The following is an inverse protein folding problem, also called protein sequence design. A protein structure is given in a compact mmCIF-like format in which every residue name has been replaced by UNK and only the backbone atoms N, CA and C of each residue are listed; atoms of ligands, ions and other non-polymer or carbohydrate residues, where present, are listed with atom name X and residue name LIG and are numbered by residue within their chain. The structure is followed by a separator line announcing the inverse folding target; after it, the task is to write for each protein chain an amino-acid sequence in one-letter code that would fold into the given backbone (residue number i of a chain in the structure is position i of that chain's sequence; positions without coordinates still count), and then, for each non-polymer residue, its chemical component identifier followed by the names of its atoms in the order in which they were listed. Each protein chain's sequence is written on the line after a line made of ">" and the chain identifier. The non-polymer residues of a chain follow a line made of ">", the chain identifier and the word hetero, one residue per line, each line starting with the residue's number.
data_IF_032959679060
#
_entry.id   IF_032959679060
#
_cell.length_a   1.000
_cell.length_b   1.000
_cell.length_c   1.000
_cell.angle_alpha   90.00
_cell.angle_beta   90.00
_cell.angle_gamma   90.00
#
_symmetry.space_group_name_H-M   'P 1'
#
loop_
_entity.id
_entity.type
_entity.pdbx_description
1 polymer ?
#
# COMPACT_ATOMS: atom_id res chain seq x y z
N UNK A 1 22.25 -2.64 -4.17
CA UNK A 1 20.38 -2.39 -4.06
C UNK A 1 19.46 -3.19 -4.20
N UNK A 2 19.01 -4.07 -3.47
CA UNK A 2 18.21 -5.11 -3.34
C UNK A 2 16.85 -4.73 -3.98
N UNK A 3 15.99 -5.41 -4.34
CA UNK A 3 14.40 -5.40 -4.32
C UNK A 3 13.60 -6.65 -3.27
N UNK A 4 12.97 -5.81 -3.23
CA UNK A 4 12.09 -6.69 -2.15
C UNK A 4 11.71 -7.98 -2.21
N UNK A 5 10.98 -8.48 -3.16
CA UNK A 5 10.47 -9.56 -4.02
C UNK A 5 11.32 -10.50 -4.27
N UNK A 6 12.46 -9.97 -4.84
CA UNK A 6 13.70 -11.12 -5.59
C UNK A 6 15.07 -11.56 -5.00
N UNK A 7 14.71 -12.24 -3.03
CA UNK A 7 15.37 -12.43 -2.00
C UNK A 7 15.62 -13.99 -2.99
N UNK A 8 17.24 -14.00 -3.79
CA UNK A 8 16.89 -15.23 -4.46
C UNK A 8 17.14 -16.75 -3.78
N UNK A 9 16.43 -17.99 -4.03
CA UNK A 9 16.36 -18.84 -2.86
C UNK A 9 17.45 -19.42 -1.81
N UNK A 10 18.87 -19.55 -2.22
CA UNK A 10 19.60 -19.37 -1.57
C UNK A 10 20.21 -18.36 -0.05
N UNK A 11 19.26 -16.86 0.00
CA UNK A 11 18.97 -16.15 0.85
C UNK A 11 17.86 -16.08 1.66
N UNK A 12 18.63 -15.81 3.20
CA UNK A 12 17.38 -16.53 4.25
C UNK A 12 16.18 -15.48 4.10
N UNK A 13 14.85 -15.18 4.30
CA UNK A 13 13.66 -14.20 4.44
C UNK A 13 14.13 -13.46 5.17
N UNK A 14 13.73 -11.50 4.84
CA UNK A 14 13.77 -11.04 5.92
C UNK A 14 13.45 -11.53 6.77
N UNK A 15 14.08 -10.99 8.16
CA UNK A 15 13.44 -10.90 9.54
C UNK A 15 12.13 -10.08 9.57
N UNK A 16 11.32 -10.07 10.71
CA UNK A 16 10.15 -9.79 10.82
C UNK A 16 10.81 -8.05 11.36
N UNK A 17 11.56 -8.36 12.42
CA UNK A 17 11.71 -6.84 12.87
C UNK A 17 12.22 -5.73 11.38
N UNK A 18 13.02 -6.41 10.72
CA UNK A 18 13.48 -5.77 9.47
C UNK A 18 12.47 -5.36 8.43
N UNK A 19 11.58 -5.90 8.77
CA UNK A 19 9.97 -6.20 7.51
C UNK A 19 9.44 -4.92 7.90
N UNK A 20 9.47 -4.61 9.47
CA UNK A 20 8.65 -3.58 10.13
C UNK A 20 9.57 -2.23 10.00
N UNK A 21 10.97 -2.33 9.84
CA UNK A 21 11.74 -1.22 9.51
C UNK A 21 11.40 -0.79 8.72
N UNK A 22 11.19 -1.55 7.34
CA UNK A 22 11.23 -1.24 6.15
C UNK A 22 10.01 -0.50 5.76
N UNK A 23 8.63 -1.07 6.19
CA UNK A 23 7.25 -0.44 6.20
C UNK A 23 6.97 1.05 6.68
N UNK A 24 8.11 1.20 8.29
CA UNK A 24 7.93 2.22 8.94
C UNK A 24 9.07 3.71 8.14
N UNK A 25 10.02 3.08 7.51
CA UNK A 25 10.35 3.90 6.45
C UNK A 25 10.15 4.58 5.31
N UNK A 26 9.41 3.42 4.70
CA UNK A 26 8.80 3.92 3.56
C UNK A 26 7.49 4.83 3.82
N UNK A 27 6.72 4.34 4.92
CA UNK A 27 5.50 5.27 5.58
C UNK A 27 6.02 6.29 5.58
N UNK A 28 7.31 6.87 6.14
CA UNK A 28 8.18 8.17 6.62
C UNK A 28 8.15 8.87 5.59
N UNK A 29 9.05 8.04 4.32
CA UNK A 29 8.98 8.62 3.19
C UNK A 29 7.77 9.50 2.59
N UNK A 30 6.84 8.58 2.46
CA UNK A 30 5.49 8.86 1.37
C UNK A 30 4.47 9.99 2.11
N UNK A 31 4.74 10.08 3.59
CA UNK A 31 4.43 11.01 5.09
C UNK A 31 4.77 12.70 4.57
N UNK A 32 6.73 12.72 4.41
CA UNK A 32 7.25 13.27 4.32
C UNK A 32 6.65 14.00 2.82
N UNK A 33 6.65 13.67 1.83
CA UNK A 33 6.16 13.90 0.62
C UNK A 33 4.53 14.54 0.43
N UNK A 34 3.61 13.90 1.51
CA UNK A 34 2.15 14.39 1.61
C UNK A 34 2.37 15.82 2.39
N UNK A 35 2.97 15.52 3.57
CA UNK A 35 3.06 17.04 4.65
C UNK A 35 3.89 17.80 5.47
N UNK A 36 5.12 17.53 4.57
CA UNK A 36 6.42 18.02 4.38
C UNK A 36 6.94 18.97 3.82
N UNK A 37 6.41 18.27 1.89
CA UNK A 37 6.94 18.73 0.98
C UNK A 37 5.80 19.70 0.84
N UNK A 38 6.18 21.28 0.43
CA UNK A 38 5.00 21.93 -0.09
C UNK A 38 5.74 23.06 -1.52
N UNK A 39 4.88 22.92 -2.38
CA UNK A 39 3.10 21.87 -2.09
C UNK A 39 3.49 20.27 -2.02
N UNK A 40 2.51 19.88 -1.20
CA UNK A 40 2.77 18.65 -1.14
C UNK A 40 2.91 17.91 -2.74
N UNK A 41 3.73 16.91 -2.33
CA UNK A 41 3.98 15.41 -3.39
C UNK A 41 2.77 14.11 -3.16
N UNK A 42 2.01 14.19 -4.19
CA UNK A 42 1.34 12.77 -4.64
C UNK A 42 2.24 11.97 -5.47
N UNK A 43 3.00 10.54 -4.92
CA UNK A 43 3.75 9.87 -5.52
C UNK A 43 3.22 8.91 -6.45
N UNK A 44 2.02 8.47 -6.86
CA UNK A 44 1.48 7.61 -7.37
C UNK A 44 1.89 6.50 -7.76
N UNK A 45 2.79 5.81 -8.12
CA UNK A 45 3.91 5.04 -8.27
C UNK A 45 4.46 4.21 -7.08
N UNK A 46 3.51 4.24 -6.17
CA UNK A 46 4.11 3.62 -4.71
C UNK A 46 3.81 1.86 -4.92
N UNK A 47 5.45 1.71 -4.72
CA UNK A 47 5.02 -0.14 -5.13
C UNK A 47 7.01 -0.88 -4.19
N UNK A 48 6.42 -1.98 -4.34
CA UNK A 48 7.96 -2.43 -3.40
C UNK A 48 9.25 -2.71 -4.79
N UNK A 49 9.23 -2.13 -5.83
CA UNK A 49 10.04 -2.41 -6.86
C UNK A 49 10.97 -0.72 -6.94
N UNK A 50 9.56 0.16 -6.01
CA UNK A 50 10.29 1.45 -6.10
C UNK A 50 11.12 1.98 -4.67
N UNK A 51 10.74 1.04 -3.54
CA UNK A 51 11.41 1.30 -2.34
C UNK A 51 12.97 0.55 -2.38
N UNK A 52 13.82 1.26 -2.37
CA UNK A 52 15.24 0.59 -2.71
C UNK A 52 15.82 0.41 -0.91
N UNK A 53 16.54 -0.57 -1.14
CA UNK A 53 17.27 -1.16 0.48
C UNK A 53 18.89 -0.48 0.38
N UNK A 54 19.50 0.44 1.67
CA UNK A 54 20.75 -0.10 1.67
C UNK A 54 21.47 -1.00 2.50
N UNK A 55 22.81 -0.76 2.70
CA UNK A 55 22.96 -1.68 3.42
C UNK A 55 22.52 -2.04 4.84
N UNK A 56 21.81 -0.84 5.47
CA UNK A 56 21.45 -0.91 6.65
C UNK A 56 20.02 -1.46 6.58
N UNK A 57 19.06 -1.80 5.38
CA UNK A 57 17.75 -1.78 4.87
C UNK A 57 16.87 -0.68 5.50
N UNK A 58 17.95 0.61 5.02
CA UNK A 58 16.93 1.56 5.64
C UNK A 58 16.30 1.84 3.75
N UNK A 59 14.94 2.07 3.97
CA UNK A 59 14.14 2.08 2.75
C UNK A 59 14.77 3.86 2.03
N UNK A 60 14.31 4.15 1.16
CA UNK A 60 14.60 5.18 -0.16
C UNK A 60 13.25 5.19 -0.97
N UNK A 61 12.81 6.45 -1.06
CA UNK A 61 11.79 6.22 -2.17
C UNK A 61 12.54 6.20 -3.74
N UNK A 62 12.24 6.02 -5.12
CA UNK A 62 12.73 6.11 -6.33
C UNK A 62 11.82 5.81 -7.18
N UNK A 63 12.03 6.58 -8.62
CA UNK A 63 11.67 6.57 -9.67
C UNK A 63 10.35 7.45 -9.23
N UNK A 64 10.52 9.08 -9.07
CA UNK A 64 9.29 10.19 -9.64
C UNK A 64 9.00 10.31 -10.61
N UNK A 65 8.96 9.69 -11.49
CA UNK A 65 8.84 9.81 -13.09
C UNK A 65 6.93 10.15 -12.99
N UNK A 66 6.24 9.69 -12.49
CA UNK A 66 4.32 9.70 -12.12
C UNK A 66 4.55 10.52 -11.04
N UNK A 67 5.22 11.05 -10.63
CA UNK A 67 4.63 12.31 -9.18
C UNK A 67 4.24 13.11 -9.96
N UNK A 68 3.21 13.74 -8.94
CA UNK A 68 2.49 14.70 -9.19
C UNK A 68 2.37 15.97 -8.29
N UNK A 69 2.42 17.30 -8.17
CA UNK A 69 2.04 18.19 -6.97
C UNK A 69 0.56 17.99 -6.56
N UNK A 70 0.54 17.77 -5.60
CA UNK A 70 -1.06 17.22 -4.82
C UNK A 70 -1.79 18.76 -5.04
N UNK A 71 -3.14 18.64 -4.60
CA UNK A 71 -4.21 19.91 -5.34
C UNK A 71 -3.67 20.97 -4.21
N UNK A 72 -3.43 22.18 -4.47
CA UNK A 72 -3.16 23.24 -3.48
C UNK A 72 -4.82 24.41 -4.00
N UNK A 73 -4.88 25.04 -2.87
CA UNK A 73 -6.17 25.92 -2.62
C UNK A 73 -6.92 24.85 -2.44
N UNK A 74 -8.71 25.28 -3.17
CA UNK A 74 -9.58 25.04 -2.25
C UNK A 74 -9.72 23.35 -2.86
N UNK A 75 -9.17 23.04 -3.81
CA UNK A 75 -9.45 21.44 -4.65
C UNK A 75 -9.08 20.51 -3.87
N UNK A 76 -9.44 19.37 -3.93
CA UNK A 76 -9.38 17.76 -2.83
C UNK A 76 -8.39 17.24 -3.45
N UNK A 77 -8.49 17.12 -5.04
CA UNK A 77 -7.96 16.10 -5.73
C UNK A 77 -7.29 16.81 -6.90
N UNK A 78 -6.31 15.95 -7.31
CA UNK A 78 -5.89 16.18 -9.16
C UNK A 78 -6.35 15.06 -10.06
N UNK A 79 -7.29 16.09 -11.16
CA UNK A 79 -7.78 15.01 -12.12
C UNK A 79 -6.60 14.95 -12.96
N UNK A 80 -6.60 13.97 -13.13
CA UNK A 80 -5.76 13.29 -14.07
C UNK A 80 -5.70 12.14 -15.24
N UNK A 81 -5.17 11.98 -16.23
CA UNK A 81 -5.22 10.28 -16.88
C UNK A 81 -4.97 9.26 -15.73
N UNK A 82 -5.34 8.16 -15.60
CA UNK A 82 -4.68 7.12 -14.77
C UNK A 82 -3.88 6.37 -15.46
N UNK A 83 -2.59 6.69 -14.14
CA UNK A 83 -1.29 6.20 -14.25
C UNK A 83 -1.27 5.53 -12.92
N UNK A 84 -0.18 4.46 -12.94
CA UNK A 84 0.40 3.71 -12.03
C UNK A 84 0.61 2.45 -12.13
N UNK A 85 1.04 1.48 -11.31
CA UNK A 85 1.32 -0.25 -11.33
C UNK A 85 0.09 -0.65 -11.00
N UNK A 86 -0.43 -1.73 -12.17
CA UNK A 86 -1.49 -2.76 -11.71
C UNK A 86 -0.72 -3.58 -10.22
N UNK A 87 -2.32 -3.52 -9.83
CA UNK A 87 -1.84 -4.39 -8.60
C UNK A 87 -1.30 -3.53 -7.22
N UNK A 88 -1.25 -2.47 -7.75
CA UNK A 88 -0.97 -1.16 -6.52
C UNK A 88 -2.27 0.47 -6.39
N UNK A 89 -2.10 0.02 -7.38
CA UNK A 89 -3.66 1.19 -8.17
C UNK A 89 -4.62 1.41 -6.85
N UNK A 90 -5.29 2.39 -6.70
CA UNK A 90 -6.58 2.52 -5.84
C UNK A 90 -7.20 2.26 -6.87
N UNK A 91 -8.53 1.79 -6.21
CA UNK A 91 -9.91 1.50 -6.94
C UNK A 91 -10.49 2.26 -7.38
N UNK A 92 -10.88 3.75 -6.52
CA UNK A 92 -11.24 4.98 -6.56
C UNK A 92 -10.60 5.49 -7.48
N UNK A 93 -9.63 5.86 -7.23
CA UNK A 93 -8.28 6.30 -8.45
C UNK A 93 -8.72 6.10 -9.60
N UNK A 94 -8.61 4.63 -9.73
CA UNK A 94 -8.37 3.85 -11.12
C UNK A 94 -10.49 3.87 -11.63
N UNK A 95 -11.32 4.09 -11.20
CA UNK A 95 -12.75 4.46 -11.56
C UNK A 95 -12.95 6.06 -11.62
N UNK A 96 -12.49 7.30 -10.76
CA UNK A 96 -12.78 8.11 -11.06
C UNK A 96 -11.33 8.90 -11.47
N UNK A 97 -10.23 8.71 -11.38
CA UNK A 97 -9.18 9.46 -12.50
C UNK A 97 -8.86 10.50 -11.08
N UNK A 98 -9.33 10.64 -10.17
CA UNK A 98 -9.13 11.61 -8.81
C UNK A 98 -8.03 11.27 -8.17
N UNK A 99 -6.62 11.82 -8.60
CA UNK A 99 -5.51 11.44 -7.62
C UNK A 99 -5.35 12.34 -6.36
N UNK A 100 -5.57 11.63 -5.55
CA UNK A 100 -5.02 12.33 -4.00
C UNK A 100 -3.99 11.52 -3.30
N UNK A 101 -3.65 12.19 -2.21
CA UNK A 101 -2.87 11.30 -1.44
C UNK A 101 -3.15 9.90 -0.65
N UNK A 102 -4.64 9.79 -0.32
CA UNK A 102 -4.85 8.57 0.15
C UNK A 102 -4.76 7.42 -1.43
N UNK A 103 -4.79 7.61 -2.48
CA UNK A 103 -4.23 6.65 -3.21
C UNK A 103 -2.94 5.90 -3.46
N UNK A 104 -1.71 6.64 -2.53
CA UNK A 104 -0.69 6.28 -2.14
C UNK A 104 -0.96 5.61 -1.11
N UNK A 105 -1.46 6.08 -0.07
CA UNK A 105 -2.09 5.36 1.03
C UNK A 105 -2.56 3.57 0.91
N UNK A 106 -3.11 3.69 0.01
CA UNK A 106 -3.89 2.39 -0.30
C UNK A 106 -2.64 1.47 -1.11
N UNK A 107 -1.96 2.62 -1.85
CA UNK A 107 -0.80 1.40 -2.32
C UNK A 107 0.74 1.21 -1.41
N UNK A 108 0.25 1.89 -0.21
CA UNK A 108 1.21 1.42 0.90
C UNK A 108 0.75 0.45 1.54
N UNK A 109 -0.48 -0.12 1.33
CA UNK A 109 -0.96 -0.61 1.99
C UNK A 109 -1.12 -2.25 1.08
N UNK A 110 -1.19 -2.31 -0.19
CA UNK A 110 -0.09 -3.10 -0.76
C UNK A 110 0.77 -3.90 -0.32
N UNK A 111 1.71 -2.59 -0.27
CA UNK A 111 3.18 -3.26 -0.28
C UNK A 111 3.99 -3.70 1.04
N UNK A 112 2.50 -3.12 2.17
CA UNK A 112 2.46 -3.86 3.46
C UNK A 112 2.28 -4.86 3.56
N UNK A 113 1.03 -5.52 2.83
CA UNK A 113 0.69 -6.86 2.86
C UNK A 113 1.61 -7.56 2.05
N UNK A 114 2.34 -7.20 0.73
CA UNK A 114 3.62 -7.73 0.43
C UNK A 114 4.57 -8.41 1.75
N UNK A 115 4.76 -7.19 2.23
CA UNK A 115 5.96 -7.33 3.62
C UNK A 115 5.37 -8.58 4.79
N UNK A 116 4.31 -8.33 5.27
CA UNK A 116 3.20 -9.68 5.45
C UNK A 116 3.35 -11.05 5.21
N UNK A 117 3.05 -10.87 3.63
CA UNK A 117 2.65 -12.22 3.38
C UNK A 117 3.81 -13.07 2.72
N UNK A 118 4.71 -12.06 2.21
CA UNK A 118 5.64 -12.26 1.78
C UNK A 118 5.40 -12.80 -0.06
N UNK A 119 4.23 -12.66 -0.46
CA UNK A 119 3.36 -12.70 -1.99
C UNK A 119 3.71 -11.48 -2.41
N UNK A 120 3.99 -11.77 -3.92
CA UNK A 120 3.40 -10.77 -5.11
C UNK A 120 2.12 -10.16 -5.01
N UNK A 121 2.70 -8.57 -5.40
CA UNK A 121 1.11 -7.65 -5.22
C UNK A 121 0.00 -8.35 -6.61
N UNK A 122 0.68 -8.73 -7.56
CA UNK A 122 0.20 -9.73 -9.11
C UNK A 122 0.88 -10.71 -8.86
N UNK A 123 0.76 -12.18 -8.81
CA UNK A 123 1.43 -13.49 -8.91
C UNK A 123 0.64 -13.90 -10.37
N UNK A 124 1.26 -14.42 -11.61
CA UNK A 124 0.41 -15.13 -12.15
C UNK A 124 0.99 -16.46 -11.98
N UNK A 125 1.61 -16.54 -11.47
CA UNK A 125 1.87 -18.69 -11.08
C UNK A 125 0.86 -18.63 -10.21
N UNK A 126 0.11 -17.59 -9.44
CA UNK A 126 -0.83 -18.54 -8.24
C UNK A 126 -2.93 -18.68 -9.74
N UNK A 127 -3.27 -19.56 -8.61
CA UNK A 127 -4.81 -20.22 -9.05
C UNK A 127 -5.41 -18.79 -9.52
N UNK A 128 -6.46 -19.36 -10.83
CA UNK A 128 -7.07 -18.22 -11.18
C UNK A 128 -8.07 -17.43 -9.40
N UNK A 129 -8.40 -16.47 -9.74
CA UNK A 129 -8.61 -15.51 -8.46
C UNK A 129 -7.86 -15.52 -7.36
N UNK A 130 -7.03 -15.99 -7.30
CA UNK A 130 -5.54 -15.76 -6.30
C UNK A 130 -4.48 -14.85 -6.67
N UNK A 131 -4.62 -14.58 -7.94
CA UNK A 131 -2.97 -14.14 -8.59
C UNK A 131 -2.89 -12.79 -7.82
N UNK A 132 -4.41 -11.74 -7.66
CA UNK A 132 -3.65 -10.84 -7.07
C UNK A 132 -3.86 -10.44 -5.47
N UNK A 133 -2.87 -9.84 -4.83
CA UNK A 133 -3.16 -10.35 -3.13
C UNK A 133 -4.16 -9.27 -2.55
N UNK A 134 -4.50 -8.93 -2.99
CA UNK A 134 -5.97 -7.88 -2.22
C UNK A 134 -6.74 -8.80 -2.31
N UNK A 135 -7.31 -8.88 -3.52
CA UNK A 135 -8.16 -9.99 -3.79
C UNK A 135 -7.86 -11.40 -2.40
N UNK A 136 -6.90 -12.15 -2.73
CA UNK A 136 -6.76 -13.01 -1.86
C UNK A 136 -7.04 -12.72 -0.48
N UNK A 137 -6.41 -11.66 0.12
CA UNK A 137 -6.49 -11.00 1.42
C UNK A 137 -7.56 -10.90 2.11
N UNK A 138 -8.25 -10.62 1.41
CA UNK A 138 -9.93 -10.52 1.58
C UNK A 138 -10.44 -11.34 2.90
N UNK A 139 -10.64 -12.20 2.50
CA UNK A 139 -11.57 -13.22 3.25
C UNK A 139 -11.05 -13.65 4.25
N UNK A 140 -9.49 -13.14 4.68
CA UNK A 140 -8.90 -13.39 5.39
C UNK A 140 -8.88 -12.08 6.79
N UNK A 141 -8.95 -11.19 6.28
CA UNK A 141 -9.10 -9.36 6.47
C UNK A 141 -10.05 -9.26 7.20
N UNK A 142 -11.07 -10.07 7.01
CA UNK A 142 -12.81 -10.02 7.85
C UNK A 142 -13.27 -11.11 7.94
N UNK A 143 -12.57 -11.96 7.98
CA UNK A 143 -12.74 -13.47 8.48
C UNK A 143 -12.66 -13.26 10.56
N UNK A 144 -11.92 -12.23 10.74
CA UNK A 144 -11.95 -12.42 12.54
C UNK A 144 -13.60 -11.22 12.41
N UNK A 145 -14.37 -11.03 11.74
CA UNK A 145 -15.34 -10.55 12.10
C UNK A 145 -16.95 -11.43 11.47
N UNK A 146 -16.50 -13.03 12.05
CA UNK A 146 -17.87 -13.87 11.72
C UNK A 146 -18.20 -13.72 13.11
N UNK A 147 -19.42 -12.48 13.20
CA UNK A 147 -20.05 -12.61 13.83
C UNK A 147 -21.29 -13.48 12.88
N UNK A 148 -21.42 -14.42 13.19
CA UNK A 148 -22.43 -15.50 12.42
C UNK A 148 -23.56 -14.47 11.91
N UNK A 149 -24.51 -14.91 10.45
CA UNK A 149 -25.44 -14.50 10.12
C UNK A 149 -26.25 -15.27 10.19
N UNK A 150 -26.53 -15.09 11.35
CA UNK A 150 -27.49 -15.71 12.25
C UNK A 150 -27.71 -15.81 13.89
N UNK A 151 -28.46 -14.52 13.78
CA UNK A 151 -29.50 -13.95 15.03
C UNK A 151 -29.24 -13.19 15.01
N UNK A 152 -29.82 -11.74 15.69
CA UNK A 152 -30.16 -10.54 16.22
C UNK A 152 -29.49 -10.61 17.60
N UNK A 153 -28.62 -10.21 18.02
CA UNK A 153 -28.74 -9.22 19.58
C UNK A 153 -27.12 -8.30 20.14
N UNK A 154 -27.57 -7.17 20.24
CA UNK A 154 -26.92 -5.76 20.11
C UNK A 154 -25.69 -5.82 20.85
N UNK A 155 -24.09 -5.59 20.24
CA UNK A 155 -22.91 -5.21 20.61
C UNK A 155 -22.83 -3.69 20.07
N UNK A 156 -23.91 -3.11 19.34
CA UNK A 156 -23.56 -1.68 18.51
C UNK A 156 -23.97 -0.63 19.02
N UNK A 157 -24.05 -0.55 20.50
CA UNK A 157 -24.36 0.67 21.48
C UNK A 157 -23.45 1.16 22.56
N UNK A 158 -22.42 0.43 22.83
CA UNK A 158 -21.03 1.10 23.93
C UNK A 158 -20.02 1.17 23.34
N UNK A 159 -19.79 1.89 21.95
CA UNK A 159 -18.34 2.58 21.56
C UNK A 159 -18.41 3.79 21.09
N UNK A 160 -19.81 4.71 21.22
CA UNK A 160 -19.82 5.79 20.80
C UNK A 160 -20.33 6.87 22.42
N UNK A 161 -19.74 6.25 23.46
CA UNK A 161 -19.43 7.35 24.48
C UNK A 161 -18.68 6.88 25.39
N UNK A 162 -17.26 7.75 25.26
CA UNK A 162 -16.21 8.32 26.70
C UNK A 162 -15.57 9.31 25.44
#
# INVERSE_FOLDING_TARGET
>A
MYFFVDVPPDKEPLDWNTRMKIAAGAAKGLEYLHDKANPPVIYRDFKSSNILLDVGFQPKLSDFGLAKLGPVGDKSHVSTRVMGTYGYCAPEYAMTGQLTVKSDVYSFGVVFLELITGRKAIDSTQPHGEQNLVTWVVPYAFSCCHFTYSGIHPCIESCTSK
#
